data_IF_433759125206
#
_entry.id   IF_433759125206
#
_cell.length_a   1.000
_cell.length_b   1.000
_cell.length_c   1.000
_cell.angle_alpha   90.00
_cell.angle_beta   90.00
_cell.angle_gamma   90.00
#
_symmetry.space_group_name_H-M   'P 1'
#
loop_
_entity.id
_entity.type
_entity.pdbx_description
1 polymer ?
#
# COMPACT_ATOMS: atom_id res chain seq x y z
N UNK A 1 -7.22 14.13 7.75
CA UNK A 1 -8.08 15.37 8.33
C UNK A 1 -7.38 15.59 9.13
N UNK A 2 -7.73 17.01 8.66
CA UNK A 2 -6.69 17.98 9.82
C UNK A 2 -7.43 18.41 11.31
N UNK A 3 -8.40 17.98 11.17
CA UNK A 3 -9.05 18.04 12.47
C UNK A 3 -9.09 17.06 13.02
N UNK A 4 -8.71 15.39 13.21
CA UNK A 4 -8.68 14.34 14.08
C UNK A 4 -7.07 13.70 13.68
N UNK A 5 -6.32 14.35 13.07
CA UNK A 5 -4.70 13.60 12.36
C UNK A 5 -4.73 12.75 11.80
N UNK A 6 -5.77 12.26 10.96
CA UNK A 6 -5.89 10.97 10.36
C UNK A 6 -5.20 11.41 9.15
N UNK A 7 -3.84 10.57 8.88
CA UNK A 7 -3.83 10.21 7.74
C UNK A 7 -4.02 9.12 6.81
N UNK A 8 -4.21 8.93 5.34
CA UNK A 8 -5.35 7.55 4.89
C UNK A 8 -4.00 7.87 3.42
N UNK A 9 -3.53 6.76 3.20
CA UNK A 9 -2.42 6.24 2.64
C UNK A 9 -3.03 5.49 1.10
N UNK A 10 -3.06 5.70 0.28
CA UNK A 10 -3.29 5.26 -1.39
C UNK A 10 -1.95 4.48 -1.88
N UNK A 11 -1.99 3.15 -1.67
CA UNK A 11 -1.11 2.31 -2.08
C UNK A 11 -1.78 1.71 -3.87
N UNK A 12 -1.02 1.79 -4.77
CA UNK A 12 -1.30 1.35 -5.57
C UNK A 12 -1.84 -0.24 -6.36
N UNK A 13 -2.94 -0.59 -6.47
CA UNK A 13 -3.21 -2.25 -7.02
C UNK A 13 -2.16 -2.75 -8.05
N UNK A 14 -1.13 -3.62 -7.47
CA UNK A 14 -0.30 -4.01 -8.66
C UNK A 14 -0.86 -5.39 -9.05
N UNK A 15 -0.24 -5.51 -10.17
CA UNK A 15 -0.41 -6.44 -10.73
C UNK A 15 0.28 -8.01 -10.24
N UNK A 16 -0.21 -9.34 -10.22
CA UNK A 16 1.02 -10.34 -9.83
C UNK A 16 2.09 -10.90 -10.36
N UNK A 17 2.54 -10.32 -11.53
CA UNK A 17 3.36 -10.39 -12.10
C UNK A 17 4.39 -9.15 -11.78
N UNK A 18 4.12 -8.21 -11.09
CA UNK A 18 4.96 -7.17 -10.65
C UNK A 18 5.57 -7.74 -9.44
N UNK A 19 5.25 -8.59 -9.05
CA UNK A 19 6.08 -9.44 -7.74
C UNK A 19 7.21 -10.00 -8.29
N UNK A 20 7.17 -10.44 -9.42
CA UNK A 20 8.39 -11.20 -10.37
C UNK A 20 9.48 -10.43 -10.28
N UNK A 21 9.72 -9.52 -10.75
CA UNK A 21 10.97 -7.70 -10.87
C UNK A 21 10.87 -7.97 -9.80
N UNK A 22 10.07 -6.88 -9.00
CA UNK A 22 10.15 -5.91 -7.73
C UNK A 22 9.76 -6.77 -6.41
N UNK A 23 9.67 -7.84 -6.20
CA UNK A 23 9.34 -8.66 -5.01
C UNK A 23 7.93 -8.40 -4.41
N UNK A 24 7.95 -8.96 -2.94
CA UNK A 24 6.50 -9.64 -2.84
C UNK A 24 5.81 -8.56 -2.80
N UNK A 25 4.60 -8.57 -3.09
CA UNK A 25 3.61 -7.31 -2.72
C UNK A 25 2.98 -7.65 -1.43
N UNK A 26 2.81 -6.36 -0.69
CA UNK A 26 3.00 -6.14 0.72
C UNK A 26 1.56 -6.11 0.77
N UNK A 27 0.76 -6.42 2.33
CA UNK A 27 -0.64 -6.83 2.26
C UNK A 27 -0.86 -5.23 2.89
N UNK A 28 -2.23 -4.52 2.84
CA UNK A 28 -2.69 -3.11 3.29
C UNK A 28 -1.76 -3.02 4.97
N UNK A 29 -2.19 -4.13 5.72
CA UNK A 29 -1.76 -4.54 7.00
C UNK A 29 -0.15 -3.59 7.08
N UNK A 30 0.45 -4.22 6.05
CA UNK A 30 2.06 -3.75 6.45
C UNK A 30 2.26 -2.17 6.15
N UNK A 31 1.16 -1.22 6.07
CA UNK A 31 1.23 0.48 5.77
C UNK A 31 0.67 1.08 6.89
N UNK A 32 0.35 -0.07 7.92
CA UNK A 32 -0.43 1.10 9.05
C UNK A 32 0.94 0.99 10.24
#
# INVERSE_FOLDING_TARGET
DISNGKSILFAPRLDPDYAVWMGPIKPLSYFK
#
